data_IF_919526280376
#
_entry.id   IF_919526280376
#
_cell.length_a   1.000
_cell.length_b   1.000
_cell.length_c   1.000
_cell.angle_alpha   90.00
_cell.angle_beta   90.00
_cell.angle_gamma   90.00
#
_symmetry.space_group_name_H-M   'P 1'
#
loop_
_entity.id
_entity.type
_entity.pdbx_description
1 polymer ?
#
# COMPACT_ATOMS: atom_id res chain seq x y z
N UNK A 1 -19.27 -79.11 49.20
CA UNK A 1 -18.35 -80.23 48.94
C UNK A 1 -18.70 -80.08 47.19
N UNK A 2 -17.46 -80.43 46.66
CA UNK A 2 -17.23 -81.13 45.55
C UNK A 2 -18.06 -81.68 44.05
N UNK A 3 -18.06 -81.51 43.35
CA UNK A 3 -16.89 -81.23 42.26
C UNK A 3 -17.46 -81.47 41.07
N UNK A 4 -16.65 -80.92 40.23
CA UNK A 4 -16.25 -80.63 38.55
C UNK A 4 -16.34 -82.00 37.92
N UNK A 5 -16.38 -81.52 36.52
CA UNK A 5 -16.13 -81.99 35.18
C UNK A 5 -17.03 -83.43 34.56
N UNK A 6 -16.96 -83.14 33.63
CA UNK A 6 -17.33 -82.86 32.41
C UNK A 6 -17.72 -83.13 31.07
N UNK A 7 -18.32 -82.47 30.06
CA UNK A 7 -18.70 -82.43 28.45
C UNK A 7 -18.61 -83.72 28.00
N UNK A 8 -19.31 -83.90 26.94
CA UNK A 8 -19.23 -83.11 25.54
C UNK A 8 -21.00 -83.96 24.85
N UNK A 9 -21.49 -83.38 23.86
CA UNK A 9 -21.15 -83.17 22.85
C UNK A 9 -22.18 -82.22 21.66
N UNK A 10 -21.72 -81.34 21.30
CA UNK A 10 -22.35 -81.30 19.57
C UNK A 10 -23.32 -81.05 18.65
N UNK A 11 -24.17 -79.85 18.91
CA UNK A 11 -25.21 -79.76 17.49
C UNK A 11 -24.46 -78.17 17.48
N UNK A 12 -24.59 -77.82 15.79
CA UNK A 12 -24.37 -76.83 15.25
C UNK A 12 -25.35 -76.03 14.87
N UNK A 13 -25.15 -74.83 15.55
CA UNK A 13 -26.37 -74.03 14.51
C UNK A 13 -25.85 -72.66 14.29
N UNK A 14 -26.15 -72.47 12.81
CA UNK A 14 -25.12 -71.64 12.12
C UNK A 14 -26.02 -69.82 12.43
N UNK A 15 -25.06 -69.19 12.69
CA UNK A 15 -26.17 -67.63 13.06
C UNK A 15 -24.74 -66.58 12.17
N UNK A 16 -25.33 -66.13 11.52
CA UNK A 16 -24.70 -65.15 10.21
C UNK A 16 -24.89 -64.17 10.90
N UNK A 17 -23.57 -63.86 11.12
CA UNK A 17 -23.25 -62.59 11.81
C UNK A 17 -22.69 -61.66 10.60
N UNK A 18 -23.22 -61.10 9.81
CA UNK A 18 -22.91 -59.73 8.64
C UNK A 18 -22.14 -58.48 9.91
N UNK A 19 -20.65 -58.91 9.31
CA UNK A 19 -19.79 -57.58 9.83
C UNK A 19 -19.99 -56.45 8.51
N UNK A 20 -20.73 -55.44 9.51
CA UNK A 20 -20.76 -53.99 8.53
C UNK A 20 -19.14 -53.57 9.00
N UNK A 21 -18.21 -53.75 7.70
CA UNK A 21 -17.11 -52.54 8.54
C UNK A 21 -17.77 -51.23 7.82
N UNK A 22 -17.87 -50.44 8.75
CA UNK A 22 -17.98 -49.10 8.43
C UNK A 22 -16.51 -48.56 8.40
N UNK A 23 -16.07 -48.70 7.20
CA UNK A 23 -14.91 -47.67 6.69
C UNK A 23 -15.75 -46.39 7.42
N UNK A 24 -14.53 -45.83 7.93
CA UNK A 24 -15.03 -43.96 8.76
C UNK A 24 -14.29 -43.77 7.28
N UNK A 25 -14.32 -43.40 6.53
CA UNK A 25 -13.75 -42.69 5.37
C UNK A 25 -13.44 -41.59 6.13
N UNK A 26 -12.77 -41.29 6.50
CA UNK A 26 -12.09 -39.38 7.44
C UNK A 26 -12.24 -38.80 5.76
N UNK A 27 -13.07 -38.03 5.22
CA UNK A 27 -12.83 -37.46 4.29
C UNK A 27 -12.16 -35.90 4.98
N UNK A 28 -10.97 -36.66 4.18
CA UNK A 28 -9.83 -35.24 4.64
C UNK A 28 -9.87 -33.90 3.86
N UNK A 29 -10.45 -33.16 4.51
CA UNK A 29 -11.19 -31.66 4.37
C UNK A 29 -9.89 -31.54 2.74
N UNK A 30 -10.36 -31.35 2.02
CA UNK A 30 -9.68 -30.94 0.72
C UNK A 30 -9.56 -29.75 0.83
N UNK A 31 -8.15 -29.44 0.54
CA UNK A 31 -7.23 -27.98 0.47
C UNK A 31 -8.25 -26.81 0.10
N UNK A 32 -8.99 -26.40 0.97
CA UNK A 32 -9.69 -25.14 0.74
C UNK A 32 -8.38 -23.81 0.85
N UNK A 33 -8.71 -23.30 -0.75
CA UNK A 33 -8.17 -21.81 -0.57
C UNK A 33 -8.63 -20.72 0.22
N UNK A 34 -9.46 -20.60 0.47
CA UNK A 34 -10.00 -19.57 1.40
C UNK A 34 -11.40 -20.38 2.64
N UNK A 35 -11.40 -19.52 3.86
CA UNK A 35 -12.60 -20.14 4.46
C UNK A 35 -13.29 -18.74 5.20
N UNK A 36 -14.33 -18.06 5.28
CA UNK A 36 -14.75 -17.11 5.73
C UNK A 36 -14.41 -17.22 6.79
N UNK A 37 -13.75 -16.34 8.28
CA UNK A 37 -14.05 -16.35 9.32
C UNK A 37 -14.55 -15.09 10.02
N UNK A 38 -15.47 -15.35 11.03
CA UNK A 38 -16.40 -14.42 11.49
C UNK A 38 -15.36 -13.45 12.19
N UNK A 39 -15.45 -11.76 12.14
CA UNK A 39 -14.83 -11.05 13.23
C UNK A 39 -14.05 -11.39 14.19
N UNK A 40 -14.86 -11.75 14.81
CA UNK A 40 -15.34 -12.40 16.68
C UNK A 40 -14.79 -13.80 17.10
N UNK A 41 -13.73 -14.37 15.42
CA UNK A 41 -13.03 -15.25 15.64
C UNK A 41 -11.42 -14.91 15.57
N UNK A 42 -11.11 -14.19 15.29
CA UNK A 42 -9.69 -13.38 15.03
C UNK A 42 -9.94 -12.68 16.30
N UNK A 43 -11.06 -12.32 17.99
CA UNK A 43 -10.97 -11.39 18.79
C UNK A 43 -11.02 -10.12 18.59
N UNK A 44 -11.18 -9.79 17.72
CA UNK A 44 -11.33 -8.39 16.69
C UNK A 44 -12.28 -7.32 17.99
N UNK A 45 -11.55 -6.64 18.90
CA UNK A 45 -12.31 -5.33 19.66
C UNK A 45 -12.56 -4.33 19.15
N UNK A 46 -13.44 -3.50 19.76
CA UNK A 46 -13.38 -2.18 19.25
C UNK A 46 -12.53 -1.58 18.74
N UNK A 47 -12.29 -0.37 17.66
CA UNK A 47 -11.29 0.29 17.11
C UNK A 47 -10.84 1.16 18.64
N UNK A 48 -9.53 1.16 18.46
CA UNK A 48 -8.40 2.45 19.06
C UNK A 48 -7.66 3.31 18.88
N UNK A 49 -7.75 4.51 19.10
CA UNK A 49 -7.00 5.56 18.83
C UNK A 49 -5.52 5.55 19.47
N UNK A 50 -4.85 6.07 19.12
CA UNK A 50 -3.39 6.14 19.77
C UNK A 50 -2.97 7.21 19.22
N UNK A 51 -1.83 7.85 20.02
CA UNK A 51 -1.35 9.25 19.34
C UNK A 51 0.24 8.67 19.96
N UNK A 52 1.00 9.00 18.82
CA UNK A 52 2.73 8.21 19.12
C UNK A 52 3.61 9.56 18.22
N UNK A 53 4.74 10.33 18.77
CA UNK A 53 5.47 11.29 19.53
C UNK A 53 6.91 10.74 18.75
N UNK A 54 7.62 11.23 18.25
CA UNK A 54 9.06 10.53 17.98
C UNK A 54 9.60 11.81 16.77
N UNK A 55 10.97 11.07 16.96
CA UNK A 55 11.94 12.04 15.60
C UNK A 55 12.49 11.10 14.53
N UNK A 56 12.48 11.49 13.20
CA UNK A 56 13.05 10.62 12.29
C UNK A 56 14.06 11.46 11.77
N UNK A 57 15.43 10.66 11.72
CA UNK A 57 16.55 11.01 11.58
C UNK A 57 17.20 10.32 10.01
N UNK A 58 17.04 11.29 8.69
CA UNK A 58 17.60 10.95 7.54
C UNK A 58 19.10 11.19 7.20
N UNK A 59 19.73 10.46 7.31
CA UNK A 59 20.92 11.10 7.56
C UNK A 59 21.96 9.87 6.12
N UNK A 60 22.00 11.48 5.45
CA UNK A 60 22.50 11.20 3.62
C UNK A 60 23.91 11.03 3.49
N UNK A 61 24.71 11.75 4.78
CA UNK A 61 26.06 11.44 4.70
C UNK A 61 26.69 11.50 6.06
N UNK A 62 28.57 11.64 5.79
CA UNK A 62 29.33 11.18 6.43
C UNK A 62 29.79 9.37 6.36
N UNK A 63 30.35 8.90 7.57
CA UNK A 63 31.19 7.52 7.76
C UNK A 63 30.09 6.31 7.89
N UNK A 64 28.51 6.51 8.33
CA UNK A 64 27.31 5.48 8.07
C UNK A 64 25.90 6.45 7.94
N UNK A 65 25.66 6.58 6.50
CA UNK A 65 24.94 7.27 6.32
C UNK A 65 23.43 5.77 6.25
N UNK A 66 22.07 6.58 6.64
CA UNK A 66 21.30 5.72 6.62
C UNK A 66 20.01 5.93 5.44
N UNK A 67 20.58 5.87 4.48
CA UNK A 67 20.00 6.64 3.20
C UNK A 67 20.65 6.45 2.32
N UNK A 68 20.39 5.48 0.96
CA UNK A 68 21.49 5.37 -0.04
C UNK A 68 20.78 5.74 -1.22
N UNK A 69 20.84 6.34 -1.84
CA UNK A 69 20.15 6.50 -3.31
C UNK A 69 20.57 5.10 -4.00
N UNK A 70 19.28 4.39 -4.72
CA UNK A 70 19.37 3.14 -5.55
C UNK A 70 18.93 3.38 -6.92
N UNK A 71 18.36 4.72 -7.12
CA UNK A 71 18.23 4.67 -8.54
C UNK A 71 17.69 5.76 -9.02
N UNK A 72 17.87 6.19 -10.10
CA UNK A 72 17.78 7.64 -10.86
C UNK A 72 17.41 7.72 -12.26
N UNK A 73 17.23 8.66 -12.63
CA UNK A 73 16.34 8.84 -13.95
C UNK A 73 18.00 9.88 -14.56
N UNK A 74 18.19 9.78 -15.98
CA UNK A 74 19.43 10.28 -16.86
C UNK A 74 19.30 11.84 -16.88
N UNK A 75 18.00 12.38 -16.61
CA UNK A 75 17.89 13.84 -16.47
C UNK A 75 17.73 14.32 -15.16
N UNK A 76 17.91 13.98 -14.12
CA UNK A 76 17.65 13.56 -12.85
C UNK A 76 18.76 15.10 -12.21
N UNK A 77 20.02 14.86 -12.47
CA UNK A 77 21.17 15.63 -12.12
C UNK A 77 20.50 17.07 -12.64
N UNK A 78 19.90 17.32 -13.74
CA UNK A 78 19.28 18.66 -14.64
C UNK A 78 18.71 19.39 -13.90
N UNK A 79 17.67 18.25 -12.97
CA UNK A 79 16.42 18.46 -12.55
C UNK A 79 16.12 19.51 -11.77
N UNK A 80 15.60 20.59 -11.40
CA UNK A 80 15.92 21.66 -10.39
C UNK A 80 15.23 21.10 -8.90
N UNK A 81 14.14 19.80 -9.09
CA UNK A 81 13.72 19.05 -7.48
C UNK A 81 14.50 17.95 -7.98
N UNK A 82 15.13 17.75 -8.55
CA UNK A 82 16.05 16.29 -8.13
C UNK A 82 15.01 15.46 -8.74
N UNK A 83 14.07 15.38 -9.75
CA UNK A 83 12.83 14.56 -10.16
C UNK A 83 13.80 13.22 -10.41
N UNK A 84 12.83 12.14 -9.91
CA UNK A 84 13.57 10.67 -10.77
C UNK A 84 14.84 10.59 -9.81
N UNK A 85 15.01 10.94 -8.84
CA UNK A 85 16.16 9.86 -7.98
C UNK A 85 15.10 9.78 -6.62
N UNK A 86 15.45 8.39 -6.12
CA UNK A 86 14.85 7.13 -5.41
C UNK A 86 16.21 6.91 -4.61
N UNK A 87 15.66 6.85 -3.09
CA UNK A 87 16.85 5.97 -2.50
C UNK A 87 16.13 4.83 -1.31
N UNK A 88 16.69 4.26 -0.67
CA UNK A 88 16.04 3.19 0.64
C UNK A 88 16.85 3.79 2.02
N UNK A 89 15.82 3.92 2.57
CA UNK A 89 16.04 4.30 4.12
C UNK A 89 16.48 3.15 5.42
N UNK A 90 17.08 3.43 6.01
CA UNK A 90 17.17 2.54 7.50
C UNK A 90 17.14 3.85 8.37
N UNK A 91 16.17 4.82 8.85
CA UNK A 91 16.49 6.10 9.86
C UNK A 91 15.88 5.44 10.75
N UNK A 92 16.85 6.04 11.93
CA UNK A 92 16.51 5.75 13.57
C UNK A 92 15.22 6.75 13.77
N UNK A 93 14.60 6.53 14.68
CA UNK A 93 13.17 6.72 15.17
C UNK A 93 13.71 7.28 16.78
N UNK A 94 13.72 8.50 17.39
CA UNK A 94 14.40 8.43 18.26
C UNK A 94 13.35 9.65 19.50
N UNK A 95 13.64 9.37 20.63
CA UNK A 95 12.18 10.07 21.72
C UNK A 95 12.29 11.30 21.74
N UNK A 96 13.55 12.01 21.34
CA UNK A 96 13.92 13.54 21.17
C UNK A 96 14.79 13.91 20.24
N UNK A 97 14.73 15.09 19.66
CA UNK A 97 14.86 15.84 18.45
C UNK A 97 16.84 15.13 18.10
N UNK A 98 17.75 15.64 18.95
CA UNK A 98 18.89 14.96 19.36
C UNK A 98 19.06 13.64 18.59
N UNK A 99 19.88 12.71 18.01
CA UNK A 99 20.18 11.74 17.06
C UNK A 99 21.02 10.51 18.09
N UNK A 100 21.78 11.24 19.25
CA UNK A 100 22.20 10.64 20.10
C UNK A 100 21.21 10.27 21.46
N UNK A 101 19.87 10.35 21.20
CA UNK A 101 18.86 10.28 21.85
C UNK A 101 18.61 9.05 22.24
N UNK A 102 17.36 8.38 22.68
CA UNK A 102 16.98 7.13 22.88
C UNK A 102 16.24 6.71 21.82
N UNK A 103 17.16 5.44 21.22
CA UNK A 103 16.01 5.08 19.81
C UNK A 103 15.26 4.05 19.42
N UNK A 104 13.70 4.37 19.80
CA UNK A 104 12.54 3.69 19.90
C UNK A 104 12.17 2.92 18.55
N UNK A 105 12.69 2.98 17.39
CA UNK A 105 12.49 2.20 16.46
C UNK A 105 13.24 2.70 15.30
N UNK A 106 12.74 2.39 14.04
CA UNK A 106 12.98 2.75 12.83
C UNK A 106 12.31 2.49 11.29
N UNK A 107 12.51 3.75 10.86
CA UNK A 107 11.75 4.06 9.61
C UNK A 107 12.65 3.51 8.39
N UNK A 108 11.62 2.56 7.74
CA UNK A 108 12.84 1.46 6.54
C UNK A 108 11.79 1.61 5.35
N UNK A 109 12.21 1.95 4.01
CA UNK A 109 11.48 1.64 2.96
C UNK A 109 12.17 2.66 2.08
N UNK A 110 11.28 3.27 1.05
CA UNK A 110 11.94 3.83 0.22
C UNK A 110 11.42 5.72 0.27
N UNK A 111 12.11 6.24 -0.18
CA UNK A 111 11.65 7.72 -0.62
C UNK A 111 12.04 8.28 -1.84
N UNK A 112 11.20 8.70 -2.57
CA UNK A 112 11.16 9.61 -4.52
C UNK A 112 11.17 10.45 -4.62
N UNK A 113 11.59 11.10 -5.17
CA UNK A 113 11.51 12.48 -5.56
C UNK A 113 10.49 12.74 -6.77
N UNK A 114 9.66 12.88 -6.76
CA UNK A 114 8.17 12.76 -7.50
C UNK A 114 7.53 13.89 -7.86
N UNK A 115 8.61 15.12 -7.91
CA UNK A 115 7.22 16.41 -8.43
C UNK A 115 8.49 16.98 -9.35
N UNK A 116 8.55 17.73 -10.27
CA UNK A 116 9.23 18.52 -11.34
C UNK A 116 8.41 20.40 -10.93
N UNK A 117 7.80 20.16 -9.90
CA UNK A 117 7.37 21.85 -9.65
C UNK A 117 7.77 21.99 -8.43
N UNK A 118 7.95 21.25 -7.79
CA UNK A 118 8.74 21.41 -6.06
C UNK A 118 8.86 20.41 -5.45
N UNK A 119 10.35 20.21 -4.17
CA UNK A 119 10.68 19.31 -3.61
C UNK A 119 9.60 18.30 -2.87
N UNK A 120 9.02 17.77 -3.60
CA UNK A 120 8.08 16.84 -2.79
C UNK A 120 8.44 14.93 -3.13
N UNK A 121 8.67 14.60 -1.87
CA UNK A 121 8.56 13.08 -2.10
C UNK A 121 7.04 11.91 -2.01
N UNK A 122 7.57 10.89 -2.72
CA UNK A 122 6.52 9.74 -2.45
C UNK A 122 7.46 9.10 -1.57
N UNK A 123 6.51 8.76 0.00
CA UNK A 123 7.36 8.15 1.07
C UNK A 123 6.81 6.61 0.92
N UNK A 124 6.95 5.54 1.11
CA UNK A 124 7.28 4.37 1.13
C UNK A 124 7.23 3.53 1.77
N UNK A 125 7.08 3.86 3.33
CA UNK A 125 8.19 3.27 4.35
C UNK A 125 6.80 2.37 5.38
N UNK A 126 7.76 1.78 6.65
CA UNK A 126 7.30 1.74 7.49
C UNK A 126 8.00 1.93 8.86
N UNK A 127 7.46 2.58 9.83
CA UNK A 127 7.68 3.04 10.86
C UNK A 127 7.99 1.46 12.15
N UNK A 128 9.42 0.99 11.96
CA UNK A 128 8.98 0.04 12.71
C UNK A 128 9.51 -0.16 14.63
N UNK A 129 8.54 -0.36 15.59
CA UNK A 129 9.07 0.18 16.51
C UNK A 129 9.73 -1.05 17.43
N UNK A 130 10.80 -0.87 18.29
CA UNK A 130 11.27 -1.95 18.84
C UNK A 130 11.48 -1.63 20.20
N UNK A 131 10.35 -0.61 20.81
CA UNK A 131 10.49 -0.25 22.52
C UNK A 131 9.31 -0.04 23.28
N UNK A 132 9.06 -0.49 24.38
CA UNK A 132 7.87 -0.29 25.15
C UNK A 132 7.02 -1.42 24.19
N UNK A 133 5.59 -1.04 24.87
CA UNK A 133 4.61 -1.67 24.05
C UNK A 133 4.12 -2.17 22.61
N UNK A 134 4.96 -1.22 21.54
CA UNK A 134 4.69 -1.49 20.47
C UNK A 134 5.96 -2.01 19.80
N UNK A 135 6.68 -2.77 20.78
CA UNK A 135 7.93 -3.51 20.45
C UNK A 135 7.38 -4.57 18.80
N UNK A 136 8.20 -4.62 18.07
CA UNK A 136 7.85 -5.65 16.71
C UNK A 136 6.34 -5.54 15.97
N UNK A 137 5.80 -3.95 16.44
CA UNK A 137 4.84 -3.75 15.50
C UNK A 137 5.23 -2.43 14.35
N UNK A 138 4.54 -2.35 13.95
CA UNK A 138 4.97 -1.50 12.22
C UNK A 138 3.82 -0.35 12.12
N UNK A 139 3.75 0.69 11.83
CA UNK A 139 2.69 1.54 11.01
C UNK A 139 3.38 1.65 9.62
N UNK A 140 2.50 1.47 8.33
CA UNK A 140 2.99 1.74 7.09
C UNK A 140 2.50 2.85 6.41
N UNK A 141 3.38 3.98 6.40
CA UNK A 141 3.22 4.80 5.45
C UNK A 141 2.93 4.90 3.91
N UNK A 142 2.15 5.43 3.11
CA UNK A 142 2.39 5.79 1.94
C UNK A 142 1.99 7.20 1.47
N UNK A 143 2.59 8.38 1.19
CA UNK A 143 2.02 9.33 1.58
C UNK A 143 3.11 10.31 0.79
N UNK A 144 2.21 11.59 0.44
CA UNK A 144 3.33 12.51 -0.80
C UNK A 144 4.16 13.77 0.63
N UNK A 145 5.28 13.92 0.65
CA UNK A 145 5.75 14.62 1.48
C UNK A 145 6.66 15.91 0.68
N UNK A 146 5.97 16.90 1.21
CA UNK A 146 6.41 18.17 0.21
C UNK A 146 7.26 18.80 1.50
N UNK A 147 8.95 18.94 1.63
CA UNK A 147 10.13 18.80 1.97
C UNK A 147 9.58 20.74 2.95
N UNK A 148 9.07 21.55 2.17
CA UNK A 148 9.75 22.51 2.52
C UNK A 148 8.20 23.15 3.63
N UNK A 149 7.22 22.61 3.19
CA UNK A 149 5.85 22.62 4.40
C UNK A 149 6.38 22.77 5.88
N UNK A 150 5.18 23.45 6.07
CA UNK A 150 5.17 23.62 7.61
C UNK A 150 5.05 22.65 8.64
N UNK A 151 3.75 22.12 8.13
CA UNK A 151 2.96 20.47 8.31
C UNK A 151 2.74 19.88 7.59
N UNK A 152 3.09 18.22 7.56
CA UNK A 152 3.00 17.47 6.08
C UNK A 152 2.23 16.48 6.55
N UNK A 153 1.00 16.17 6.06
CA UNK A 153 0.53 15.07 6.30
C UNK A 153 0.55 13.88 5.10
N UNK A 154 0.89 12.41 6.07
CA UNK A 154 0.83 11.28 4.94
C UNK A 154 0.05 10.30 6.10
N UNK A 155 -0.81 9.68 5.14
CA UNK A 155 -1.79 8.79 5.33
C UNK A 155 -1.11 7.72 6.20
N UNK A 156 -1.38 7.04 7.25
CA UNK A 156 -1.30 5.67 7.62
C UNK A 156 -2.29 4.57 6.81
N UNK A 157 -1.54 3.94 5.73
CA UNK A 157 -2.13 2.90 5.38
C UNK A 157 -2.55 1.56 5.70
N UNK A 158 -1.46 0.88 6.54
CA UNK A 158 -1.27 -0.12 7.08
C UNK A 158 -0.54 -0.25 8.55
N UNK A 159 -0.84 -1.56 8.89
CA UNK A 159 0.10 -1.77 10.63
C UNK A 159 0.21 -3.26 10.58
N UNK A 160 1.10 -3.56 11.15
CA UNK A 160 0.83 -4.96 12.23
C UNK A 160 1.76 -5.16 13.73
N UNK A 161 1.78 -6.34 13.96
CA UNK A 161 1.68 -6.25 15.47
C UNK A 161 0.38 -5.56 16.26
N UNK A 162 0.66 -4.88 17.34
CA UNK A 162 -0.24 -4.52 18.24
C UNK A 162 -1.32 -3.54 17.04
N UNK A 163 -0.98 -2.55 15.91
CA UNK A 163 -1.42 -1.89 15.21
C UNK A 163 -2.66 -2.95 14.44
N UNK A 164 -2.28 -4.48 14.46
CA UNK A 164 -3.14 -5.25 13.64
C UNK A 164 -4.42 -5.05 14.37
N UNK A 165 -4.51 -5.11 15.88
CA UNK A 165 -5.81 -5.47 16.66
C UNK A 165 -5.75 -4.68 17.97
N UNK A 166 -4.91 -3.82 17.81
CA UNK A 166 -4.45 -2.83 18.78
C UNK A 166 -5.86 -3.30 20.54
N UNK A 167 -4.89 -4.19 21.53
CA UNK A 167 -5.83 -4.32 23.03
C UNK A 167 -4.34 -3.98 24.08
N UNK A 168 -4.15 -2.55 24.59
CA UNK A 168 -4.75 -2.18 25.72
C UNK A 168 -3.64 -0.69 26.48
N UNK A 169 -4.00 -0.18 27.90
CA UNK A 169 -3.65 1.25 28.06
C UNK A 169 -2.56 1.18 28.50
N UNK A 170 -1.34 2.58 28.40
CA UNK A 170 -0.43 3.25 29.44
C UNK A 170 0.38 3.97 28.54
N UNK A 171 0.77 3.55 27.41
CA UNK A 171 1.01 5.30 26.52
C UNK A 171 0.59 5.98 25.49
N UNK A 172 -0.73 5.35 25.70
CA UNK A 172 -1.84 5.65 23.67
C UNK A 172 -3.07 6.43 25.21
N UNK A 173 -3.64 7.67 24.75
CA UNK A 173 -5.05 7.38 25.02
C UNK A 173 -6.03 7.18 24.09
N UNK A 174 -6.91 6.83 24.23
CA UNK A 174 -8.49 6.50 23.27
C UNK A 174 -8.56 8.16 23.68
N UNK A 175 -9.50 8.40 21.80
CA UNK A 175 -9.53 9.56 21.63
C UNK A 175 -10.97 9.55 20.71
N UNK A 176 -11.87 9.95 20.92
CA UNK A 176 -13.00 10.54 20.44
C UNK A 176 -12.59 10.59 18.70
N UNK A 177 -13.65 10.49 17.89
CA UNK A 177 -13.78 11.12 16.85
C UNK A 177 -14.11 12.55 16.69
N UNK A 178 -15.16 12.38 17.49
CA UNK A 178 -15.12 14.03 17.89
C UNK A 178 -14.69 15.03 18.14
N UNK A 179 -13.13 14.50 19.14
CA UNK A 179 -12.21 15.23 19.90
C UNK A 179 -10.65 15.71 18.90
N UNK A 180 -10.94 15.08 17.15
CA UNK A 180 -10.29 15.35 16.25
C UNK A 180 -11.10 16.20 15.02
N UNK A 181 -12.22 16.43 15.71
CA UNK A 181 -13.24 17.40 14.85
C UNK A 181 -14.16 16.52 13.49
N UNK A 182 -13.69 15.37 13.89
CA UNK A 182 -14.14 14.60 12.69
C UNK A 182 -15.81 14.85 12.78
N UNK A 183 -16.09 15.01 11.52
CA UNK A 183 -17.89 14.93 10.97
C UNK A 183 -18.64 13.84 10.49
N UNK A 184 -19.45 13.88 10.03
CA UNK A 184 -20.12 12.60 9.61
C UNK A 184 -19.62 11.70 8.39
N UNK A 185 -19.39 10.93 8.47
CA UNK A 185 -18.69 10.30 7.03
C UNK A 185 -20.03 10.49 6.10
N UNK A 186 -18.76 10.84 4.94
CA UNK A 186 -19.47 11.30 3.13
C UNK A 186 -18.74 10.46 2.57
N UNK A 187 -19.15 10.36 1.23
CA UNK A 187 -18.74 10.00 -0.07
C UNK A 187 -18.74 11.04 -1.26
N UNK A 188 -17.31 10.96 -1.71
CA UNK A 188 -17.15 11.67 -2.39
C UNK A 188 -16.90 11.24 -3.95
N UNK A 189 -17.50 11.65 -5.27
CA UNK A 189 -17.04 10.84 -6.50
C UNK A 189 -16.63 12.17 -7.16
N UNK A 190 -14.91 11.82 -7.51
CA UNK A 190 -13.99 12.65 -8.53
C UNK A 190 -13.82 12.10 -9.76
N UNK A 191 -13.74 12.62 -10.94
CA UNK A 191 -13.32 12.28 -12.18
C UNK A 191 -12.41 13.17 -12.83
N UNK A 192 -11.70 12.87 -13.41
CA UNK A 192 -10.44 13.58 -13.87
C UNK A 192 -9.80 12.32 -15.01
N UNK A 193 -9.12 12.94 -15.88
CA UNK A 193 -8.23 12.67 -16.77
C UNK A 193 -6.70 12.70 -16.47
N UNK A 194 -5.93 11.25 -16.29
CA UNK A 194 -4.55 11.30 -15.70
C UNK A 194 -3.58 11.37 -17.47
N UNK A 195 -2.70 12.17 -17.53
CA UNK A 195 -1.83 12.25 -18.57
C UNK A 195 -0.30 11.82 -18.24
N UNK A 196 -0.08 10.10 -18.80
CA UNK A 196 0.74 9.63 -18.97
C UNK A 196 1.82 9.90 -19.92
N UNK A 197 3.14 10.94 -20.23
CA UNK A 197 3.67 11.19 -21.24
C UNK A 197 5.36 11.03 -20.67
N UNK A 198 5.69 9.67 -22.02
CA UNK A 198 7.04 9.48 -21.65
C UNK A 198 7.94 10.07 -22.97
N UNK A 199 7.31 10.71 -23.59
CA UNK A 199 7.81 11.15 -24.76
C UNK A 199 7.84 12.90 -24.70
N UNK A 200 8.66 13.24 -26.01
CA UNK A 200 9.05 14.22 -25.90
C UNK A 200 10.09 15.23 -25.21
N UNK A 201 10.13 16.80 -25.41
CA UNK A 201 10.93 17.66 -24.62
C UNK A 201 10.89 18.04 -23.28
N UNK A 202 9.73 17.49 -22.74
CA UNK A 202 8.87 17.60 -21.37
C UNK A 202 8.59 16.40 -21.18
N UNK A 203 8.89 14.83 -21.04
CA UNK A 203 8.25 13.96 -20.11
C UNK A 203 7.54 14.39 -18.76
N UNK A 204 6.72 13.59 -18.61
CA UNK A 204 5.52 13.48 -17.17
C UNK A 204 6.24 12.55 -16.65
N UNK A 205 6.80 11.51 -17.24
CA UNK A 205 7.26 9.82 -16.88
C UNK A 205 8.73 9.83 -17.57
N UNK A 206 9.30 9.56 -15.81
CA UNK A 206 10.82 8.82 -16.60
C UNK A 206 11.15 7.99 -15.90
N UNK A 207 11.90 6.85 -16.62
CA UNK A 207 12.15 5.56 -16.17
C UNK A 207 13.86 5.44 -15.22
N UNK A 208 13.43 5.00 -14.21
CA UNK A 208 14.47 5.18 -12.92
C UNK A 208 15.39 3.82 -12.80
N UNK A 209 14.69 3.07 -12.79
CA UNK A 209 15.38 1.01 -12.85
C UNK A 209 14.73 0.32 -13.74
N UNK A 210 15.85 -0.52 -14.45
CA UNK A 210 15.46 -1.61 -15.04
C UNK A 210 16.08 -2.67 -14.90
N UNK A 211 16.01 -4.08 -14.86
CA UNK A 211 16.53 -5.03 -14.71
C UNK A 211 17.19 -5.28 -16.36
N UNK A 212 18.13 -6.68 -16.29
CA UNK A 212 19.02 -6.29 -17.64
C UNK A 212 18.66 -7.24 -18.58
N UNK A 213 16.87 -7.86 -18.49
CA UNK A 213 15.99 -8.85 -19.07
C UNK A 213 15.00 -7.96 -19.23
N UNK A 214 14.96 -6.59 -19.26
CA UNK A 214 13.74 -5.85 -19.58
C UNK A 214 13.34 -5.77 -20.93
N UNK A 215 14.55 -4.87 -21.24
CA UNK A 215 14.38 -4.92 -22.87
C UNK A 215 14.19 -6.03 -23.98
N UNK A 216 14.40 -7.13 -23.23
CA UNK A 216 13.99 -8.24 -23.71
C UNK A 216 12.56 -9.11 -23.44
N UNK A 217 12.14 -8.64 -22.42
CA UNK A 217 10.49 -8.97 -22.13
C UNK A 217 9.07 -8.29 -22.87
N UNK A 218 8.80 -9.10 -23.12
CA UNK A 218 7.65 -8.75 -23.77
C UNK A 218 6.63 -7.61 -23.12
N UNK A 219 6.60 -7.74 -21.73
CA UNK A 219 6.16 -6.84 -21.31
C UNK A 219 6.56 -5.67 -20.10
N UNK A 220 8.02 -5.68 -20.76
CA UNK A 220 8.93 -4.65 -19.80
C UNK A 220 8.70 -5.21 -18.81
N UNK A 221 9.10 -6.48 -18.24
CA UNK A 221 8.97 -6.44 -16.41
C UNK A 221 10.04 -6.59 -16.31
N UNK A 222 10.22 -5.41 -14.92
CA UNK A 222 11.52 -4.82 -13.80
C UNK A 222 11.79 -3.75 -14.46
N UNK A 223 10.79 -3.20 -15.33
CA UNK A 223 11.13 -1.50 -15.40
C UNK A 223 10.24 -0.75 -14.43
N UNK A 224 11.02 0.18 -13.88
CA UNK A 224 10.40 0.98 -13.14
C UNK A 224 10.32 2.24 -13.58
N UNK A 225 9.41 3.65 -13.70
CA UNK A 225 9.45 4.70 -13.52
C UNK A 225 8.40 5.64 -12.42
N UNK A 226 9.31 7.13 -12.48
CA UNK A 226 8.85 8.10 -11.60
C UNK A 226 7.96 8.69 -12.44
N UNK A 227 6.56 8.82 -11.78
CA UNK A 227 5.74 10.14 -12.75
C UNK A 227 5.11 11.34 -12.11
N UNK A 228 5.17 12.65 -12.72
CA UNK A 228 4.49 13.72 -12.08
C UNK A 228 3.82 13.97 -13.54
N UNK A 229 2.25 13.26 -13.46
CA UNK A 229 1.31 13.12 -14.47
C UNK A 229 0.34 14.35 -14.10
N UNK A 230 -0.17 15.23 -15.26
CA UNK A 230 -1.05 16.00 -14.70
C UNK A 230 -2.01 15.36 -14.56
N UNK A 231 -3.58 15.43 -13.96
CA UNK A 231 -4.55 15.71 -13.98
C UNK A 231 -5.33 16.84 -14.11
N UNK A 232 -6.63 16.32 -15.48
CA UNK A 232 -7.65 17.25 -15.93
C UNK A 232 -9.04 17.24 -16.36
N UNK A 233 -9.74 18.22 -16.48
CA UNK A 233 -11.08 17.80 -16.23
C UNK A 233 -11.74 16.62 -17.67
N UNK A 234 -10.76 17.19 -18.86
CA UNK A 234 -11.22 16.76 -20.04
C UNK A 234 -10.28 15.71 -20.62
N UNK A 235 -10.07 15.25 -21.58
CA UNK A 235 -9.17 13.88 -22.12
C UNK A 235 -8.46 14.72 -22.70
N UNK A 236 -8.12 16.32 -23.40
CA UNK A 236 -7.26 17.09 -23.79
C UNK A 236 -6.78 17.47 -22.52
N UNK A 237 -4.65 17.58 -22.93
CA UNK A 237 -3.60 18.19 -21.76
C UNK A 237 -4.15 19.63 -21.91
N UNK A 238 -4.39 20.16 -23.10
CA UNK A 238 -4.70 21.85 -22.84
C UNK A 238 -5.90 22.33 -21.72
N UNK A 239 -6.68 21.67 -21.62
CA UNK A 239 -8.02 21.30 -20.17
C UNK A 239 -6.97 21.77 -19.00
N UNK A 240 -8.33 22.38 -17.93
CA UNK A 240 -7.52 22.64 -16.53
C UNK A 240 -7.28 21.73 -15.85
N UNK A 241 -6.40 21.84 -15.22
CA UNK A 241 -5.65 21.00 -14.74
C UNK A 241 -5.68 21.01 -12.92
N UNK A 242 -6.92 19.77 -12.51
CA UNK A 242 -6.93 19.80 -11.25
C UNK A 242 -6.29 19.20 -9.92
N UNK A 243 -5.09 18.86 -10.86
CA UNK A 243 -4.54 18.03 -10.19
C UNK A 243 -3.07 17.16 -10.68
N UNK A 244 -1.91 16.46 -9.66
CA UNK A 244 -0.53 15.66 -10.32
C UNK A 244 -1.14 14.60 -9.30
N UNK A 245 -0.60 13.61 -10.62
CA UNK A 245 -0.34 12.17 -10.13
C UNK A 245 1.04 11.58 -9.85
N UNK A 246 1.43 11.68 -9.03
CA UNK A 246 2.77 11.98 -7.70
C UNK A 246 3.03 10.77 -7.31
N UNK A 247 4.44 10.00 -7.85
CA UNK A 247 4.79 7.96 -7.87
C UNK A 247 5.25 8.22 -8.61
N UNK A 248 5.13 6.47 -8.36
CA UNK A 248 5.54 5.54 -9.36
C UNK A 248 5.08 4.61 -9.47
N UNK A 249 5.43 3.37 -10.79
CA UNK A 249 4.67 2.61 -11.19
C UNK A 249 5.86 1.73 -12.04
N UNK A 250 5.72 0.07 -11.86
CA UNK A 250 6.44 -0.70 -12.10
C UNK A 250 5.97 -1.65 -13.12
N UNK A 251 6.58 -2.34 -14.14
CA UNK A 251 6.08 -3.42 -14.76
C UNK A 251 6.30 -4.82 -13.67
N UNK A 252 4.85 -5.39 -13.37
CA UNK A 252 5.46 -6.48 -12.59
C UNK A 252 4.88 -7.61 -12.93
N UNK A 253 4.31 -7.39 -14.22
CA UNK A 253 3.97 -9.32 -14.46
C UNK A 253 4.61 -9.33 -15.44
N UNK A 254 5.03 -10.44 -15.59
CA UNK A 254 5.77 -11.33 -16.80
C UNK A 254 4.89 -11.80 -17.76
N UNK A 255 3.05 -12.13 -17.68
CA UNK A 255 2.63 -12.75 -18.46
C UNK A 255 1.87 -11.64 -19.61
N UNK A 256 1.57 -10.31 -18.45
CA UNK A 256 0.73 -9.51 -18.98
C UNK A 256 1.34 -8.04 -19.02
N UNK A 257 0.22 -7.05 -19.91
CA UNK A 257 1.18 -6.07 -18.84
C UNK A 257 0.41 -5.25 -17.83
N UNK A 258 0.85 -5.80 -16.75
CA UNK A 258 0.21 -5.34 -15.43
C UNK A 258 1.71 -4.39 -14.61
N UNK A 259 0.97 -3.39 -14.75
CA UNK A 259 1.63 -2.22 -13.66
C UNK A 259 1.13 -2.52 -11.92
N UNK A 260 2.44 -2.58 -10.93
CA UNK A 260 2.34 -1.84 -10.17
C UNK A 260 2.04 -0.57 -9.61
N UNK A 261 1.02 -0.18 -9.30
CA UNK A 261 1.11 1.70 -9.19
C UNK A 261 0.86 2.42 -7.48
N UNK A 262 2.13 2.98 -7.14
CA UNK A 262 2.22 3.24 -6.40
C UNK A 262 2.50 4.88 -6.37
N UNK A 263 1.44 5.51 -5.76
CA UNK A 263 1.23 7.02 -6.29
C UNK A 263 0.21 7.64 -5.32
N UNK A 264 0.13 9.08 -5.35
CA UNK A 264 -0.66 9.94 -4.76
C UNK A 264 -1.64 11.04 -5.84
N UNK A 265 -2.80 11.09 -5.70
CA UNK A 265 -3.41 12.30 -6.59
C UNK A 265 -3.43 13.35 -5.47
N UNK A 266 -2.68 14.39 -5.57
CA UNK A 266 -2.38 15.97 -5.00
C UNK A 266 -3.26 16.72 -6.20
N UNK A 267 -4.38 17.36 -5.30
CA UNK A 267 -5.32 18.25 -5.89
C UNK A 267 -4.97 19.22 -5.12
N UNK A 268 -5.16 20.29 -6.50
CA UNK A 268 -5.19 21.55 -6.52
C UNK A 268 -5.96 22.99 -6.78
N UNK A 269 -7.37 22.26 -6.71
CA UNK A 269 -8.55 22.88 -7.65
C UNK A 269 -9.59 22.65 -6.53
N UNK A 270 -10.70 23.90 -6.21
CA UNK A 270 -11.90 23.76 -5.12
C UNK A 270 -11.60 23.58 -3.79
N UNK A 271 -12.85 22.36 -3.60
CA UNK A 271 -12.58 22.47 -2.00
C UNK A 271 -11.34 21.22 -1.47
N UNK A 272 -10.85 20.65 -2.84
CA UNK A 272 -9.91 19.35 -2.83
C UNK A 272 -8.65 19.72 -2.76
N UNK A 273 -8.29 21.54 -2.86
CA UNK A 273 -6.96 21.94 -3.35
C UNK A 273 -6.13 21.93 -2.20
N UNK A 274 -5.02 21.11 -2.06
CA UNK A 274 -3.82 20.53 -1.34
C UNK A 274 -4.46 19.68 -0.39
N UNK A 275 -5.25 18.58 -0.93
CA UNK A 275 -5.44 17.33 -0.38
C UNK A 275 -4.89 16.47 -1.35
N UNK A 276 -4.79 14.89 -0.73
CA UNK A 276 -4.29 13.97 -1.43
C UNK A 276 -4.75 12.54 -1.30
N UNK A 277 -5.39 11.55 -2.18
CA UNK A 277 -5.73 10.10 -2.02
C UNK A 277 -4.23 9.55 -2.04
N UNK A 278 -4.56 8.38 -2.15
CA UNK A 278 -3.20 7.21 -1.76
C UNK A 278 -3.87 6.30 -2.30
N UNK A 279 -2.77 5.96 -3.89
CA UNK A 279 -2.98 4.34 -4.57
C UNK A 279 -2.02 3.40 -4.04
N UNK A 280 -2.12 2.30 -3.51
CA UNK A 280 -1.17 1.37 -3.75
C UNK A 280 -2.32 -0.45 -4.70
N UNK A 281 -1.87 -0.47 -5.53
CA UNK A 281 -2.99 -1.70 -6.52
C UNK A 281 -2.21 -2.22 -7.86
N UNK A 282 -2.84 -3.14 -8.68
CA UNK A 282 -2.20 -3.42 -10.03
C UNK A 282 -3.28 -2.75 -11.05
N UNK A 283 -2.20 -2.72 -11.64
CA UNK A 283 -3.23 -1.92 -12.94
C UNK A 283 -2.83 -3.14 -14.50
N UNK A 284 -3.52 -3.93 -14.67
CA UNK A 284 -3.45 -4.19 -15.71
C UNK A 284 -3.75 -3.58 -17.96
N UNK A 285 -3.26 -2.47 -18.04
CA UNK A 285 -3.69 -1.59 -18.71
C UNK A 285 -4.20 -2.17 -20.30
N UNK A 286 -4.59 -3.28 -20.25
CA UNK A 286 -4.90 -3.84 -21.63
C UNK A 286 -6.40 -4.35 -21.47
N UNK A 287 -6.89 -4.00 -20.17
CA UNK A 287 -8.39 -4.42 -19.69
C UNK A 287 -9.30 -3.11 -19.62
N UNK A 288 -10.14 -3.70 -20.12
CA UNK A 288 -11.43 -2.56 -20.23
C UNK A 288 -11.77 -1.45 -19.20
N UNK A 289 -11.85 -2.59 -17.83
CA UNK A 289 -11.79 -1.46 -16.65
C UNK A 289 -11.30 -2.57 -15.19
N UNK A 290 -10.72 -1.22 -14.98
CA UNK A 290 -9.68 -1.68 -13.65
C UNK A 290 -10.32 -1.30 -12.76
N UNK A 291 -10.26 -1.86 -11.34
CA UNK A 291 -10.19 -1.17 -10.26
C UNK A 291 -8.54 -0.90 -9.27
N UNK A 292 -8.44 0.15 -8.73
CA UNK A 292 -7.42 0.38 -7.91
C UNK A 292 -8.03 1.05 -6.34
N UNK A 293 -7.34 0.37 -5.21
CA UNK A 293 -7.43 0.50 -4.33
C UNK A 293 -7.29 1.93 -3.91
N UNK A 294 -8.15 2.76 -3.04
CA UNK A 294 -7.78 3.97 -2.20
C UNK A 294 -7.29 3.67 -0.75
N UNK A 295 -6.17 3.78 -0.62
CA UNK A 295 -5.17 3.05 0.94
C UNK A 295 -5.18 4.37 1.89
N UNK A 296 -5.46 5.71 1.39
CA UNK A 296 -5.95 6.10 2.32
C UNK A 296 -5.51 7.78 1.99
N UNK A 297 -5.76 8.91 2.79
CA UNK A 297 -5.62 10.08 2.18
C UNK A 297 -5.41 11.37 3.21
N UNK A 298 -4.95 12.29 2.96
CA UNK A 298 -4.57 14.00 3.87
C UNK A 298 -5.36 14.90 3.75
N UNK A 299 -5.44 15.56 4.14
CA UNK A 299 -6.19 17.39 4.47
C UNK A 299 -7.88 17.08 4.68
N UNK A 300 -8.59 17.02 3.34
CA UNK A 300 -10.10 16.90 3.48
C UNK A 300 -10.32 15.60 3.45
N UNK A 301 -9.27 14.38 2.57
CA UNK A 301 -9.29 12.86 2.67
C UNK A 301 -8.49 12.23 3.89
N UNK A 302 -8.29 12.68 4.89
CA UNK A 302 -8.01 12.09 6.18
C UNK A 302 -9.04 10.53 6.83
N UNK A 303 -8.42 9.83 7.00
CA UNK A 303 -9.17 8.57 7.06
C UNK A 303 -9.83 7.70 5.12
N UNK A 304 -9.34 8.31 4.51
CA UNK A 304 -10.09 8.01 3.09
C UNK A 304 -9.73 6.44 2.62
N UNK A 305 -11.00 6.18 2.59
CA UNK A 305 -11.39 4.43 2.00
C UNK A 305 -11.65 4.47 0.50
N UNK A 306 -11.49 3.80 -0.54
CA UNK A 306 -12.73 3.57 -1.54
C UNK A 306 -11.98 2.95 -2.74
N UNK A 307 -12.10 3.22 -3.59
CA UNK A 307 -12.15 2.59 -5.04
C UNK A 307 -11.71 3.33 -6.20
N UNK A 308 -10.67 3.45 -7.04
CA UNK A 308 -10.64 4.20 -8.51
C UNK A 308 -11.27 3.13 -9.88
N UNK A 309 -12.30 3.64 -10.47
CA UNK A 309 -12.47 2.83 -11.70
C UNK A 309 -11.64 3.98 -12.96
N UNK A 310 -10.83 2.77 -14.05
CA UNK A 310 -9.96 3.48 -14.65
C UNK A 310 -9.83 2.72 -16.10
N UNK A 311 -10.21 3.27 -17.26
CA UNK A 311 -10.33 3.18 -18.33
C UNK A 311 -9.35 3.63 -19.29
N UNK A 312 -8.52 3.39 -19.82
CA UNK A 312 -7.65 3.97 -21.01
C UNK A 312 -8.33 4.49 -22.09
N UNK A 313 -8.22 5.84 -21.93
CA UNK A 313 -8.80 6.59 -22.73
C UNK A 313 -8.06 6.62 -24.58
N UNK A 314 -6.95 6.90 -24.69
CA UNK A 314 -5.82 6.86 -25.31
C UNK A 314 -4.05 6.15 -25.03
N UNK A 315 -3.89 5.42 -25.60
CA UNK A 315 -2.46 4.43 -26.07
C UNK A 315 -2.01 4.69 -27.10
N UNK A 316 -0.51 5.09 -27.08
CA UNK A 316 0.49 5.32 -27.85
C UNK A 316 1.39 4.31 -27.92
N UNK A 317 1.45 3.02 -28.57
CA UNK A 317 2.22 1.83 -28.51
C UNK A 317 3.55 2.27 -28.58
N UNK A 318 4.07 3.33 -29.38
CA UNK A 318 5.34 3.92 -29.99
C UNK A 318 5.82 4.42 -29.59
N UNK A 319 5.33 5.16 -28.33
CA UNK A 319 5.83 6.44 -27.51
C UNK A 319 5.33 6.15 -25.72
N UNK A 320 4.42 5.00 -25.67
CA UNK A 320 4.18 4.81 -24.06
C UNK A 320 3.20 5.99 -24.11
N UNK A 321 2.89 7.16 -24.32
CA UNK A 321 1.74 8.18 -24.11
C UNK A 321 0.65 7.52 -23.60
N UNK A 322 -0.03 7.64 -22.46
CA UNK A 322 -1.42 7.37 -22.32
C UNK A 322 -2.08 8.37 -21.78
N UNK A 323 -3.54 8.43 -22.30
CA UNK A 323 -4.55 9.37 -21.34
C UNK A 323 -5.69 8.66 -21.11
N UNK A 324 -5.59 8.19 -19.68
CA UNK A 324 -6.52 7.40 -19.01
C UNK A 324 -7.15 8.28 -17.84
N UNK A 325 -8.90 7.81 -17.99
CA UNK A 325 -10.06 8.25 -17.54
C UNK A 325 -10.37 7.75 -15.64
N UNK A 326 -10.12 8.32 -14.89
CA UNK A 326 -10.06 7.77 -13.68
C UNK A 326 -11.28 8.48 -12.65
N UNK A 327 -12.28 7.41 -12.63
CA UNK A 327 -13.73 7.70 -11.55
C UNK A 327 -13.25 7.35 -10.09
N UNK A 328 -12.88 8.08 -9.21
CA UNK A 328 -13.10 8.14 -7.72
C UNK A 328 -13.38 7.76 -6.88
N UNK A 329 -14.21 6.69 -5.81
CA UNK A 329 -15.09 6.71 -4.95
C UNK A 329 -14.12 6.75 -3.67
N UNK A 330 -14.38 8.50 -2.82
CA UNK A 330 -13.53 8.10 -1.57
C UNK A 330 -14.69 8.23 -0.31
N UNK A 331 -14.76 7.09 0.58
CA UNK A 331 -15.37 8.02 1.78
C UNK A 331 -14.45 8.74 2.74
N UNK A 332 -14.95 9.68 3.13
CA UNK A 332 -14.29 10.69 4.45
C UNK A 332 -14.90 11.28 4.94
N UNK A 333 -14.41 12.39 5.70
CA UNK A 333 -15.34 13.43 7.49
C UNK A 333 -15.36 14.97 6.89
#
# INVERSE_FOLDING_TARGET
MAKTFSKPTSILFMLFTIFFFSTYVMADEAPVFSKNLPPSSLGLKQQKLSHLHFYFHDIVSGPKPTAIRVAQAATTNTSPTGFGAMAVIDDPLTLLPENTSKVVGQAQGIYTLVSQSEAALLMVMNFAFTEGQYNGSTLSVLGRNTVFSTVREMPIVGGSGVFRFAQTPVFSRNLSPSSLGLKREKLSHLHFYFHDILSGPKPSAVRVAQAAMTNTSSTSFGAVSVIDDALTMLPDNSSKVVGRAQGIYASASQSEFGLLMVLNFAFIEGEYNGSTLSVLGRNTILSTVRELPIVGGSGVFRFARGYAHVKTYTFDTKTGDAVVEYNVYAFHY
#
